data_IF_319359055257
#
_entry.id   IF_319359055257
#
_cell.length_a   1.000
_cell.length_b   1.000
_cell.length_c   1.000
_cell.angle_alpha   90.00
_cell.angle_beta   90.00
_cell.angle_gamma   90.00
#
_symmetry.space_group_name_H-M   'P 1'
#
loop_
_entity.id
_entity.type
_entity.pdbx_description
1 polymer ?
#
# COMPACT_ATOMS: atom_id res chain seq x y z
N UNK A 1 -69.06 62.53 41.36
CA UNK A 1 -68.49 61.87 42.16
C UNK A 1 -68.23 60.41 42.44
N UNK A 2 -67.34 60.06 42.49
CA UNK A 2 -65.50 60.52 42.04
C UNK A 2 -65.02 59.89 41.17
N UNK A 3 -64.02 60.61 40.48
CA UNK A 3 -62.54 60.19 39.57
C UNK A 3 -62.01 59.21 40.02
N UNK A 4 -61.43 58.72 39.60
CA UNK A 4 -59.74 57.55 39.89
C UNK A 4 -59.17 57.00 38.80
N UNK A 5 -58.53 57.77 38.11
CA UNK A 5 -57.09 56.94 36.89
C UNK A 5 -56.42 56.39 38.37
N UNK A 6 -55.71 55.12 37.09
CA UNK A 6 -54.43 54.84 37.53
C UNK A 6 -54.59 53.14 36.24
N UNK A 7 -53.49 52.94 35.83
CA UNK A 7 -51.87 52.94 35.33
C UNK A 7 -51.18 52.40 34.49
N UNK A 8 -50.81 53.36 33.51
CA UNK A 8 -50.39 52.82 32.54
C UNK A 8 -48.92 51.96 32.46
N UNK A 9 -48.26 51.46 31.58
CA UNK A 9 -47.31 50.63 31.29
C UNK A 9 -47.05 48.95 32.22
N UNK A 10 -47.12 48.58 30.50
CA UNK A 10 -46.01 47.38 30.73
C UNK A 10 -45.38 47.44 29.31
N UNK A 11 -44.31 47.98 29.44
CA UNK A 11 -43.56 48.16 27.81
C UNK A 11 -42.73 46.75 27.84
N UNK A 12 -42.86 45.89 26.48
CA UNK A 12 -42.38 45.04 25.73
C UNK A 12 -41.28 44.29 26.67
N UNK A 13 -41.42 43.22 26.71
CA UNK A 13 -39.92 42.10 27.21
C UNK A 13 -40.11 40.87 26.95
N UNK A 14 -40.44 40.87 25.44
CA UNK A 14 -40.33 39.61 24.93
C UNK A 14 -39.63 40.49 23.63
N UNK A 15 -38.38 40.04 23.43
CA UNK A 15 -37.74 40.18 21.79
C UNK A 15 -36.27 39.80 21.93
N UNK A 16 -35.48 39.62 22.86
CA UNK A 16 -34.02 38.93 22.86
C UNK A 16 -33.73 37.57 23.50
N UNK A 17 -34.40 37.23 24.36
CA UNK A 17 -34.18 35.94 24.65
C UNK A 17 -34.44 34.70 23.85
N UNK A 18 -35.27 34.85 22.61
CA UNK A 18 -35.64 34.04 21.43
C UNK A 18 -34.98 33.79 20.21
N UNK A 19 -33.85 35.12 20.67
CA UNK A 19 -33.18 35.19 19.10
C UNK A 19 -31.81 34.96 19.07
N UNK A 20 -31.25 34.66 20.25
CA UNK A 20 -29.92 34.13 21.13
C UNK A 20 -30.11 32.35 21.11
N UNK A 21 -31.58 31.95 21.31
CA UNK A 21 -31.40 30.73 21.15
C UNK A 21 -31.62 30.21 19.62
N UNK A 22 -31.96 30.41 19.26
CA UNK A 22 -32.06 30.56 17.69
C UNK A 22 -31.04 30.51 16.65
N UNK A 23 -29.93 31.29 17.31
CA UNK A 23 -28.47 31.20 16.84
C UNK A 23 -27.49 29.90 17.31
N UNK A 24 -28.28 29.80 18.76
CA UNK A 24 -26.92 29.13 19.50
C UNK A 24 -27.32 27.13 18.87
N UNK A 25 -28.56 26.95 18.13
CA UNK A 25 -28.86 25.61 17.64
C UNK A 25 -28.05 25.37 16.37
N UNK A 26 -27.61 26.77 15.71
CA UNK A 26 -27.24 26.31 14.15
C UNK A 26 -25.48 25.98 14.22
N UNK A 27 -24.86 26.03 15.72
CA UNK A 27 -23.11 25.75 16.29
C UNK A 27 -23.24 24.13 16.74
N UNK A 28 -24.16 23.41 16.67
CA UNK A 28 -24.11 22.24 16.84
C UNK A 28 -23.72 20.89 16.17
N UNK A 29 -23.83 21.34 14.86
CA UNK A 29 -23.17 20.23 14.45
C UNK A 29 -22.05 19.57 13.07
N UNK A 30 -21.06 20.74 13.56
CA UNK A 30 -20.06 19.96 13.24
C UNK A 30 -19.18 19.25 13.81
N UNK A 31 -19.67 18.17 13.24
CA UNK A 31 -19.28 16.72 13.82
C UNK A 31 -17.55 16.99 12.99
N UNK A 32 -16.55 16.73 13.78
CA UNK A 32 -15.38 16.62 12.90
C UNK A 32 -15.51 15.56 12.14
N UNK A 33 -14.98 15.47 10.84
CA UNK A 33 -14.87 14.26 9.46
C UNK A 33 -13.50 13.87 10.00
N UNK A 34 -13.48 12.53 11.03
CA UNK A 34 -12.21 11.49 11.12
C UNK A 34 -12.07 11.30 9.42
N UNK A 35 -10.61 11.95 9.35
CA UNK A 35 -10.28 11.49 8.14
C UNK A 35 -10.13 9.33 8.10
N UNK A 36 -10.61 9.14 7.43
CA UNK A 36 -10.87 7.67 7.25
C UNK A 36 -9.49 7.19 6.69
N UNK A 37 -8.84 6.35 7.58
CA UNK A 37 -7.20 5.66 7.50
C UNK A 37 -7.83 5.01 6.57
N UNK A 38 -7.66 4.97 5.37
CA UNK A 38 -7.44 3.90 4.33
C UNK A 38 -6.33 3.00 4.56
N UNK A 39 -7.00 1.73 4.54
CA UNK A 39 -5.91 0.51 5.20
C UNK A 39 -5.32 -0.28 4.10
N UNK A 40 -5.67 0.91 2.64
CA UNK A 40 -5.04 0.63 1.50
C UNK A 40 -4.17 1.80 0.80
N UNK A 41 -2.98 1.46 0.19
CA UNK A 41 -2.42 2.40 -0.24
C UNK A 41 -2.92 3.22 -1.63
N UNK A 42 -2.77 3.88 -2.00
CA UNK A 42 -3.40 4.94 -3.18
C UNK A 42 -1.96 4.70 -4.21
N UNK A 43 -2.12 5.49 -5.57
CA UNK A 43 -1.20 4.88 -6.69
C UNK A 43 0.13 5.91 -6.77
N UNK A 44 -0.45 6.98 -5.71
CA UNK A 44 0.68 8.22 -5.57
C UNK A 44 1.29 7.37 -4.80
N UNK A 45 1.54 7.33 -3.98
CA UNK A 45 2.02 6.50 -2.66
C UNK A 45 2.91 5.57 -3.25
N UNK A 46 2.28 4.39 -3.53
CA UNK A 46 3.11 3.34 -4.32
C UNK A 46 4.34 3.95 -5.37
N UNK A 47 3.68 4.56 -6.32
CA UNK A 47 4.44 5.25 -7.33
C UNK A 47 5.86 6.12 -6.43
N UNK A 48 5.57 7.27 -5.79
CA UNK A 48 6.56 7.82 -4.71
C UNK A 48 7.53 6.23 -3.80
N UNK A 49 6.97 5.71 -3.51
CA UNK A 49 7.79 4.90 -2.60
C UNK A 49 8.69 3.86 -3.83
N UNK A 50 8.53 3.65 -4.77
CA UNK A 50 8.84 2.72 -5.79
C UNK A 50 9.92 3.91 -6.44
N UNK A 51 9.63 5.27 -6.72
CA UNK A 51 10.86 5.96 -6.84
C UNK A 51 12.02 6.58 -6.37
N UNK A 52 11.62 6.04 -5.19
CA UNK A 52 12.39 6.59 -3.75
C UNK A 52 13.47 5.42 -3.65
N UNK A 53 12.45 4.45 -4.06
CA UNK A 53 13.42 3.04 -3.93
C UNK A 53 14.55 2.59 -4.75
N UNK A 54 13.83 2.82 -6.35
CA UNK A 54 14.47 2.42 -7.71
C UNK A 54 15.07 3.47 -7.95
N UNK A 55 14.77 4.78 -7.99
CA UNK A 55 15.80 5.95 -8.00
C UNK A 55 14.50 6.56 -9.39
N UNK A 56 14.31 7.98 -9.12
CA UNK A 56 14.08 8.32 -10.33
C UNK A 56 13.57 8.60 -11.68
N UNK A 57 14.65 8.04 -12.06
CA UNK A 57 15.00 7.54 -13.39
C UNK A 57 13.87 6.81 -14.03
N UNK A 58 12.91 5.81 -13.25
CA UNK A 58 12.24 4.81 -13.74
C UNK A 58 11.38 5.03 -14.58
N UNK A 59 10.97 6.00 -15.40
CA UNK A 59 10.01 6.37 -15.96
C UNK A 59 8.82 5.33 -16.63
N UNK A 60 8.68 4.16 -16.49
CA UNK A 60 8.27 2.90 -16.73
C UNK A 60 7.32 2.62 -15.25
N UNK A 61 7.87 3.05 -14.18
CA UNK A 61 7.27 2.48 -12.92
C UNK A 61 5.66 2.63 -12.90
N UNK A 62 5.36 4.07 -13.35
CA UNK A 62 3.85 4.80 -12.93
C UNK A 62 3.20 3.78 -13.87
N UNK A 63 3.44 3.28 -15.08
CA UNK A 63 2.61 2.87 -16.13
C UNK A 63 2.12 1.16 -15.61
N UNK A 64 3.47 0.59 -14.99
CA UNK A 64 3.26 -0.70 -14.25
C UNK A 64 2.23 -0.82 -12.68
N UNK A 65 2.41 0.56 -11.95
CA UNK A 65 1.92 0.95 -11.11
C UNK A 65 0.63 0.53 -11.34
N UNK A 66 -0.21 1.64 -12.22
CA UNK A 66 -1.37 1.75 -13.04
C UNK A 66 -1.87 0.74 -13.63
N UNK A 67 -1.36 -0.49 -14.13
CA UNK A 67 -1.75 -1.61 -14.91
C UNK A 67 -2.36 -2.65 -13.34
N UNK A 68 -1.47 -2.53 -12.29
CA UNK A 68 -1.64 -3.35 -11.77
C UNK A 68 -2.70 -3.12 -10.74
N UNK A 69 -3.05 -1.63 -10.32
CA UNK A 69 -4.17 -1.13 -9.87
C UNK A 69 -5.33 -1.43 -10.55
N UNK A 70 -5.24 -1.32 -12.03
CA UNK A 70 -6.98 -1.37 -12.76
C UNK A 70 -6.55 -2.74 -12.85
N UNK A 71 -6.13 -3.74 -12.35
CA UNK A 71 -6.36 -5.56 -12.23
C UNK A 71 -6.36 -5.73 -10.89
N UNK A 72 -5.71 -5.12 -10.32
CA UNK A 72 -6.10 -5.74 -8.42
C UNK A 72 -6.63 -4.80 -7.79
N UNK A 73 -6.60 -3.63 -7.77
CA UNK A 73 -7.56 -2.81 -6.87
C UNK A 73 -6.15 -2.25 -6.51
N UNK A 74 -6.37 -1.80 -4.59
CA UNK A 74 -5.51 -0.93 -4.29
C UNK A 74 -4.63 -1.93 -3.13
N UNK A 75 -3.24 -1.99 -3.42
CA UNK A 75 -2.62 -3.21 -2.26
C UNK A 75 -2.85 -2.63 -0.65
N UNK A 76 -3.08 -3.45 0.21
CA UNK A 76 -2.91 -2.93 1.56
C UNK A 76 -1.49 -3.24 2.56
N UNK A 77 0.06 -3.46 1.62
CA UNK A 77 0.96 -3.60 1.89
C UNK A 77 2.25 -3.82 0.74
N UNK A 78 3.25 -3.19 0.70
CA UNK A 78 4.31 -3.42 -0.23
C UNK A 78 5.64 -3.79 0.55
N UNK A 79 6.28 -4.52 -0.17
CA UNK A 79 7.57 -4.84 0.16
C UNK A 79 8.57 -4.11 -0.80
N UNK A 80 9.46 -3.26 -0.34
CA UNK A 80 10.73 -2.76 -0.65
C UNK A 80 11.94 -3.65 -0.14
N UNK A 81 13.29 -4.61 -1.06
CA UNK A 81 13.91 -4.97 -0.86
C UNK A 81 14.52 -5.42 -1.72
N UNK A 82 16.38 -6.16 -1.24
CA UNK A 82 17.23 -6.74 -2.54
C UNK A 82 17.30 -8.20 -2.18
N UNK A 83 17.41 -8.51 -3.53
CA UNK A 83 17.93 -9.60 -4.11
C UNK A 83 19.08 -9.95 -4.59
N UNK A 84 19.59 -11.19 -4.13
CA UNK A 84 20.99 -11.55 -4.40
C UNK A 84 20.84 -13.14 -4.74
N UNK A 85 21.56 -13.20 -6.41
CA UNK A 85 22.17 -14.82 -6.37
C UNK A 85 23.57 -14.61 -6.31
N UNK A 86 23.63 -15.33 -4.89
CA UNK A 86 25.01 -15.71 -4.51
C UNK A 86 25.38 -16.79 -5.67
N UNK A 87 26.71 -16.64 -6.66
CA UNK A 87 27.08 -17.56 -8.02
C UNK A 87 27.19 -19.10 -7.80
N UNK A 88 26.53 -19.77 -6.00
CA UNK A 88 27.24 -20.77 -5.78
C UNK A 88 26.73 -21.79 -5.85
N UNK A 89 25.13 -21.36 -6.00
CA UNK A 89 24.03 -22.62 -6.25
C UNK A 89 22.72 -22.71 -6.78
N UNK A 90 22.91 -23.35 -8.07
CA UNK A 90 21.44 -24.07 -8.96
C UNK A 90 20.39 -23.53 -8.76
N UNK A 91 20.66 -21.77 -9.51
CA UNK A 91 19.38 -21.13 -10.15
C UNK A 91 18.40 -20.80 -9.32
N UNK A 92 19.00 -20.50 -7.93
CA UNK A 92 18.14 -19.78 -6.58
C UNK A 92 18.30 -18.01 -6.59
N UNK A 93 17.33 -17.71 -6.30
CA UNK A 93 17.47 -16.16 -5.92
C UNK A 93 17.33 -16.33 -4.18
N UNK A 94 17.92 -15.37 -3.19
CA UNK A 94 17.89 -15.39 -2.19
C UNK A 94 17.24 -13.35 -2.12
N UNK A 95 16.30 -13.05 -1.27
CA UNK A 95 16.07 -11.55 -0.87
C UNK A 95 15.68 -11.52 0.61
N UNK A 96 15.75 -10.10 1.05
CA UNK A 96 15.90 -9.60 2.24
C UNK A 96 14.94 -8.42 1.91
N UNK A 97 14.41 -8.16 2.65
CA UNK A 97 13.40 -6.66 2.72
C UNK A 97 12.58 -6.31 3.51
N UNK A 98 11.65 -5.36 3.73
CA UNK A 98 10.86 -4.84 4.83
C UNK A 98 9.35 -4.85 3.78
N UNK A 99 8.47 -5.49 4.39
CA UNK A 99 6.91 -5.30 4.25
C UNK A 99 6.46 -4.00 5.03
N UNK A 100 5.96 -2.82 4.48
CA UNK A 100 5.13 -1.50 4.77
C UNK A 100 4.04 -2.11 4.93
N UNK A 101 3.37 -2.01 5.79
CA UNK A 101 1.55 -2.04 6.03
C UNK A 101 0.74 -0.87 6.18
N UNK A 102 -0.18 -0.15 5.66
CA UNK A 102 -1.00 1.19 6.62
C UNK A 102 -1.13 1.00 8.06
N UNK A 103 -1.63 -0.13 8.64
CA UNK A 103 -2.04 -0.45 9.88
C UNK A 103 -1.16 -1.23 11.20
N UNK A 104 -0.54 -1.97 10.83
CA UNK A 104 0.47 -3.03 11.35
C UNK A 104 1.86 -2.79 11.05
N UNK A 105 2.35 -1.50 10.89
CA UNK A 105 3.99 -1.43 11.17
C UNK A 105 4.80 -1.80 9.91
N UNK A 106 5.88 -2.00 10.45
CA UNK A 106 6.94 -2.77 9.02
C UNK A 106 7.46 -4.07 9.68
N UNK A 107 7.63 -5.25 8.60
CA UNK A 107 8.37 -6.25 8.97
C UNK A 107 9.14 -6.87 8.33
N UNK A 108 10.17 -7.41 8.67
CA UNK A 108 10.96 -8.41 8.03
C UNK A 108 10.62 -9.12 7.57
N UNK A 109 11.25 -9.47 5.93
CA UNK A 109 10.68 -10.19 4.94
C UNK A 109 12.02 -10.95 4.28
N UNK A 110 11.90 -12.03 4.16
CA UNK A 110 12.87 -12.98 3.47
C UNK A 110 12.22 -13.89 2.63
N UNK A 111 12.89 -13.44 1.46
CA UNK A 111 12.09 -14.64 0.23
C UNK A 111 13.30 -15.59 -0.42
N UNK A 112 12.74 -16.71 -1.00
CA UNK A 112 13.36 -17.78 -1.77
C UNK A 112 12.97 -18.22 -2.95
N UNK A 113 13.41 -18.18 -4.39
CA UNK A 113 12.83 -18.32 -5.63
C UNK A 113 13.84 -18.86 -6.46
N UNK A 114 13.16 -19.48 -7.60
CA UNK A 114 14.10 -19.55 -8.66
C UNK A 114 14.80 -18.69 -9.58
N UNK A 115 15.67 -18.52 -9.40
CA UNK A 115 16.61 -17.35 -10.44
C UNK A 115 17.14 -17.76 -11.45
N UNK A 116 17.05 -16.86 -12.77
CA UNK A 116 17.75 -17.16 -14.10
C UNK A 116 19.15 -17.29 -13.95
N UNK A 117 19.99 -17.25 -12.54
CA UNK A 117 21.26 -16.86 -12.56
C UNK A 117 21.95 -15.02 -13.09
N UNK A 118 21.13 -14.91 -13.39
CA UNK A 118 21.87 -13.00 -14.09
C UNK A 118 21.50 -12.08 -13.15
N UNK A 119 20.98 -12.11 -12.10
CA UNK A 119 21.60 -11.28 -10.78
C UNK A 119 22.48 -10.63 -10.45
N UNK A 120 22.96 -10.55 -11.20
CA UNK A 120 25.20 -10.07 -11.79
C UNK A 120 24.66 -8.70 -10.93
N UNK A 121 25.62 -8.48 -9.63
CA UNK A 121 26.32 -7.05 -9.84
C UNK A 121 26.33 -7.57 -8.00
N UNK A 122 28.05 -7.02 -7.64
CA UNK A 122 27.62 -7.44 -6.02
C UNK A 122 27.17 -6.58 -5.18
N UNK A 123 26.09 -5.41 -5.35
CA UNK A 123 25.11 -4.81 -4.68
C UNK A 123 24.03 -5.30 -5.02
N UNK A 124 23.72 -6.85 -5.78
CA UNK A 124 22.27 -7.38 -5.93
C UNK A 124 20.96 -6.37 -6.70
N UNK A 125 20.18 -7.09 -7.24
CA UNK A 125 19.05 -6.26 -7.74
C UNK A 125 17.77 -5.84 -6.71
N UNK A 126 17.67 -4.61 -6.34
CA UNK A 126 16.21 -4.49 -6.14
C UNK A 126 14.56 -5.20 -6.93
N UNK A 127 14.10 -5.17 -5.58
CA UNK A 127 12.41 -5.15 -5.96
C UNK A 127 12.01 -5.14 -4.77
N UNK A 128 10.44 -4.52 -5.45
CA UNK A 128 9.53 -4.15 -4.98
C UNK A 128 8.04 -4.84 -5.30
N UNK A 129 7.40 -5.53 -4.45
CA UNK A 129 6.24 -5.93 -4.33
C UNK A 129 5.25 -5.68 -3.78
N UNK A 130 4.02 -5.57 -4.74
CA UNK A 130 2.49 -5.19 -4.18
C UNK A 130 1.91 -6.06 -3.22
N UNK A 131 1.52 -6.03 -2.14
CA UNK A 131 1.13 -6.99 -1.22
C UNK A 131 -0.39 -6.60 -1.19
N UNK A 132 -1.65 -7.04 -2.06
CA UNK A 132 -2.98 -7.27 -2.03
C UNK A 132 -3.53 -8.26 -1.23
N UNK A 133 -4.68 -7.73 -0.23
CA UNK A 133 -5.57 -8.65 0.35
C UNK A 133 -5.21 -9.59 1.68
N UNK A 134 -3.98 -8.37 2.37
CA UNK A 134 -3.13 -9.08 3.47
C UNK A 134 -4.27 -8.92 4.56
N UNK A 135 -4.71 -10.28 5.69
CA UNK A 135 -5.52 -10.16 6.28
C UNK A 135 -4.78 -9.87 7.56
N UNK A 136 -3.80 -10.39 7.45
CA UNK A 136 -2.46 -10.42 9.23
C UNK A 136 -0.62 -10.24 8.14
N UNK A 137 -0.11 -9.75 9.18
CA UNK A 137 1.26 -10.48 8.73
C UNK A 137 1.47 -11.00 8.68
N UNK A 138 1.62 -12.70 9.45
CA UNK A 138 1.45 -13.95 9.69
C UNK A 138 1.30 -14.63 7.84
N UNK A 139 0.07 -14.13 7.55
CA UNK A 139 -0.62 -14.94 6.52
C UNK A 139 0.28 -14.27 5.03
N UNK A 140 1.57 -13.12 5.70
CA UNK A 140 2.26 -13.21 4.43
C UNK A 140 3.62 -14.51 3.84
N UNK A 141 3.54 -15.27 5.11
CA UNK A 141 4.65 -15.77 5.21
C UNK A 141 4.19 -17.20 4.50
N UNK A 142 4.27 -17.52 3.63
CA UNK A 142 3.68 -18.46 2.87
C UNK A 142 4.93 -19.20 1.18
N UNK A 143 4.28 -19.87 0.90
CA UNK A 143 4.27 -20.34 -0.73
C UNK A 143 3.59 -19.68 -1.55
N UNK A 144 4.31 -18.85 -2.68
CA UNK A 144 3.04 -18.32 -3.47
C UNK A 144 3.52 -19.12 -5.10
N UNK A 145 2.57 -19.13 -5.73
CA UNK A 145 2.60 -19.73 -7.43
C UNK A 145 2.30 -18.63 -8.26
N UNK A 146 2.71 -18.61 -9.46
CA UNK A 146 2.96 -17.70 -10.31
C UNK A 146 1.60 -17.74 -10.92
N UNK A 147 1.47 -16.25 -11.47
CA UNK A 147 -0.43 -16.80 -11.98
C UNK A 147 0.55 -16.32 -13.81
N UNK A 148 -0.31 -17.84 -14.68
CA UNK A 148 -0.08 -18.01 -15.75
C UNK A 148 -0.34 -16.50 -16.80
N UNK A 149 0.20 -15.84 -17.38
CA UNK A 149 0.21 -14.99 -18.39
C UNK A 149 -0.08 -13.41 -17.76
N UNK A 150 0.44 -13.39 -17.01
CA UNK A 150 0.20 -12.25 -15.72
C UNK A 150 1.30 -11.40 -15.75
N UNK A 151 2.67 -11.42 -16.75
CA UNK A 151 3.55 -11.19 -17.23
C UNK A 151 3.45 -10.10 -18.44
N UNK A 152 4.00 -8.66 -17.11
CA UNK A 152 3.86 -7.01 -17.66
C UNK A 152 5.44 -6.75 -18.12
N UNK A 153 5.68 -6.23 -19.44
CA UNK A 153 7.01 -5.22 -19.41
C UNK A 153 6.60 -3.99 -20.08
N UNK A 154 7.52 -2.50 -19.15
CA UNK A 154 7.24 -1.28 -20.15
C UNK A 154 8.62 -0.60 -19.59
N UNK A 155 9.21 -0.12 -20.90
CA UNK A 155 10.06 0.71 -20.45
C UNK A 155 11.13 0.10 -19.31
N UNK A 156 11.85 -0.84 -19.54
CA UNK A 156 12.52 -1.60 -18.64
C UNK A 156 12.01 -1.39 -17.23
N UNK A 157 10.84 -1.71 -16.84
CA UNK A 157 10.19 -2.46 -15.69
C UNK A 157 9.25 -3.22 -15.74
N UNK A 158 9.39 -4.28 -15.00
CA UNK A 158 8.54 -5.68 -15.21
C UNK A 158 7.49 -6.20 -14.15
N UNK A 159 6.55 -6.87 -14.17
CA UNK A 159 5.87 -7.13 -13.74
C UNK A 159 5.50 -8.25 -13.55
N UNK A 160 4.78 -9.35 -12.77
CA UNK A 160 4.12 -10.47 -12.77
C UNK A 160 3.28 -10.77 -11.29
N UNK A 161 2.47 -11.97 -11.64
CA UNK A 161 1.69 -11.57 -10.28
C UNK A 161 2.15 -13.13 -9.86
N UNK A 162 1.70 -13.08 -8.22
CA UNK A 162 2.03 -15.17 -7.67
C UNK A 162 1.02 -14.60 -6.53
N UNK A 163 0.14 -15.75 -6.20
CA UNK A 163 -0.53 -16.17 -5.50
C UNK A 163 -0.88 -17.45 -4.24
N UNK A 164 -1.29 -17.14 -3.11
CA UNK A 164 -1.53 -17.98 -2.41
C UNK A 164 -2.65 -17.79 -1.51
N UNK A 165 -3.81 -18.93 -1.56
CA UNK A 165 -5.20 -18.64 -1.34
C UNK A 165 -5.41 -17.03 -1.74
N UNK A 166 -5.68 -16.18 -0.64
CA UNK A 166 -6.36 -14.90 -0.29
C UNK A 166 -5.68 -13.68 -1.45
N UNK A 167 -4.00 -14.00 -0.76
CA UNK A 167 -3.00 -12.99 -0.68
C UNK A 167 -2.76 -13.09 -1.79
N UNK A 168 -2.11 -12.02 -2.50
CA UNK A 168 -1.92 -11.38 -4.05
C UNK A 168 -0.57 -10.67 -4.15
N UNK A 169 0.80 -11.32 -4.74
CA UNK A 169 1.94 -10.40 -4.94
C UNK A 169 1.97 -10.05 -6.16
N UNK A 170 2.31 -8.73 -6.53
CA UNK A 170 2.95 -8.25 -7.55
C UNK A 170 4.42 -7.64 -6.96
N UNK A 171 5.20 -8.73 -7.60
CA UNK A 171 6.89 -8.23 -8.17
C UNK A 171 6.61 -7.16 -8.76
N UNK A 172 7.19 -6.26 -8.38
CA UNK A 172 8.20 -5.23 -9.78
C UNK A 172 9.80 -5.14 -9.57
N UNK A 173 10.15 -5.18 -10.90
CA UNK A 173 11.77 -5.37 -10.90
C UNK A 173 12.35 -3.98 -12.13
N UNK A 174 13.05 -3.24 -11.98
CA UNK A 174 13.51 -2.67 -13.43
C UNK A 174 15.02 -3.53 -13.90
N UNK A 175 15.13 -2.93 -14.75
CA UNK A 175 16.63 -3.19 -15.89
C UNK A 175 16.60 -4.42 -16.05
N UNK A 176 17.90 -4.94 -15.87
CA UNK A 176 17.70 -6.52 -16.20
C UNK A 176 16.86 -6.99 -15.81
N UNK A 177 16.29 -7.07 -14.72
CA UNK A 177 15.55 -7.54 -13.71
C UNK A 177 14.35 -7.77 -13.90
N UNK A 178 13.93 -6.50 -15.12
CA UNK A 178 12.81 -6.77 -15.71
C UNK A 178 12.21 -7.60 -16.60
N UNK A 179 13.06 -8.04 -17.11
CA UNK A 179 13.01 -8.89 -18.36
C UNK A 179 13.19 -10.58 -17.56
N UNK A 180 13.67 -10.82 -16.80
CA UNK A 180 14.47 -12.02 -16.48
C UNK A 180 13.23 -12.38 -15.36
N UNK A 181 12.95 -11.34 -14.17
CA UNK A 181 12.08 -11.92 -13.08
C UNK A 181 10.86 -11.95 -13.52
N UNK A 182 10.06 -12.33 -14.85
CA UNK A 182 8.88 -11.97 -15.11
C UNK A 182 8.82 -13.78 -15.22
N UNK A 183 9.86 -14.59 -15.49
CA UNK A 183 9.76 -15.95 -15.42
C UNK A 183 9.46 -16.68 -14.25
N UNK A 184 9.48 -16.04 -12.59
CA UNK A 184 9.63 -16.41 -11.53
C UNK A 184 7.97 -16.62 -11.33
N UNK A 185 7.78 -18.77 -10.98
CA UNK A 185 6.65 -18.90 -10.73
C UNK A 185 6.41 -19.36 -9.46
N UNK A 186 7.23 -19.20 -8.83
CA UNK A 186 7.52 -19.49 -7.60
C UNK A 186 8.17 -18.17 -6.65
N UNK A 187 7.68 -18.25 -5.40
CA UNK A 187 8.43 -17.49 -4.18
C UNK A 187 7.87 -18.03 -2.84
N UNK A 188 8.84 -18.30 -1.74
CA UNK A 188 8.76 -18.71 -0.47
C UNK A 188 9.10 -17.07 0.24
N UNK A 189 8.36 -17.35 1.33
CA UNK A 189 8.49 -15.43 1.87
C UNK A 189 8.51 -16.20 3.75
N UNK A 190 9.21 -16.12 4.07
CA UNK A 190 9.55 -15.59 5.62
C UNK A 190 9.86 -14.82 5.89
N UNK A 191 9.52 -14.87 7.46
CA UNK A 191 9.75 -14.16 8.81
C UNK A 191 11.33 -14.16 9.15
N UNK A 192 12.18 -15.40 9.08
CA UNK A 192 13.53 -15.35 9.24
C UNK A 192 14.28 -16.00 7.96
N UNK A 193 15.40 -15.35 7.60
CA UNK A 193 16.45 -15.75 7.07
C UNK A 193 16.15 -17.43 6.96
N UNK A 194 16.51 -17.97 5.66
CA UNK A 194 16.68 -19.09 4.85
C UNK A 194 17.02 -19.63 3.97
N UNK A 195 17.96 -21.11 3.88
CA UNK A 195 18.47 -21.53 2.71
C UNK A 195 17.84 -22.75 2.23
N UNK A 196 16.51 -23.28 2.72
CA UNK A 196 15.71 -24.03 2.31
C UNK A 196 14.41 -23.17 1.14
N UNK A 197 14.44 -23.57 0.14
CA UNK A 197 13.53 -22.54 -0.79
C UNK A 197 12.21 -23.44 -1.01
N UNK A 198 12.29 -24.55 -0.12
CA UNK A 198 11.06 -25.47 -0.22
C UNK A 198 10.69 -25.02 1.28
#
# INVERSE_FOLDING_TARGET
>A
MTMRLTKTRTIARLGLGKIVALLASLLMWVTPAFAQTSDQYSIQEVVDAGHGFFGETTGGLAKVVERAFQQYGLPNGYILGQEGSGAFVAGLTYGEGTLYTKNAGQHPVFWQGPSLGLDYGGQGTRAMMLVYNLPSVDALYRRYGGVSGSAFIVAGVGMTYLKSSDVTLAPIRTGIGARLGINVGYLKLTQQPTWNPF
#
